data_IF_953536677215
#
_entry.id   IF_953536677215
#
_cell.length_a   1.000
_cell.length_b   1.000
_cell.length_c   1.000
_cell.angle_alpha   90.00
_cell.angle_beta   90.00
_cell.angle_gamma   90.00
#
_symmetry.space_group_name_H-M   'P 1'
#
loop_
_entity.id
_entity.type
_entity.pdbx_description
1 polymer ?
#
# COMPACT_ATOMS: atom_id res chain seq x y z
N UNK A 1 12.10 16.16 -19.65
CA UNK A 1 11.38 16.05 -19.26
C UNK A 1 10.71 15.16 -20.06
N UNK A 2 10.72 13.72 -20.31
CA UNK A 2 10.05 12.69 -21.13
C UNK A 2 9.56 11.21 -20.38
N UNK A 3 9.17 10.73 -19.70
CA UNK A 3 8.99 9.64 -19.32
C UNK A 3 7.73 9.51 -19.54
N UNK A 4 7.31 9.33 -20.76
CA UNK A 4 5.67 8.53 -21.33
C UNK A 4 6.27 6.78 -21.79
N UNK A 5 7.03 6.52 -21.11
CA UNK A 5 7.36 4.86 -21.09
C UNK A 5 6.26 4.24 -20.26
N UNK A 6 5.20 3.74 -21.25
CA UNK A 6 3.89 2.94 -20.82
C UNK A 6 4.15 2.31 -20.22
N UNK A 7 3.77 1.76 -18.96
CA UNK A 7 4.07 0.92 -18.20
C UNK A 7 2.93 -0.46 -18.36
N UNK A 8 3.59 -1.27 -18.66
CA UNK A 8 3.05 -2.15 -18.37
C UNK A 8 2.74 -3.23 -17.16
N UNK A 9 1.30 -3.60 -16.97
CA UNK A 9 0.76 -3.82 -15.64
C UNK A 9 0.44 -5.54 -15.89
N UNK A 10 0.87 -6.66 -15.10
CA UNK A 10 0.82 -7.83 -14.98
C UNK A 10 -0.39 -8.01 -14.98
N UNK A 11 -1.16 -8.90 -15.86
CA UNK A 11 -3.23 -8.64 -15.60
C UNK A 11 -3.24 -9.95 -14.36
N UNK A 12 -2.58 -10.55 -13.82
CA UNK A 12 -2.85 -11.68 -13.18
C UNK A 12 -3.14 -11.25 -11.86
N UNK A 13 -2.44 -10.59 -10.87
CA UNK A 13 -2.72 -10.20 -9.44
C UNK A 13 -3.58 -9.10 -10.20
N UNK A 14 -3.64 -8.42 -10.74
CA UNK A 14 -5.03 -7.31 -10.92
C UNK A 14 -6.36 -8.04 -11.03
N UNK A 15 -6.73 -9.19 -12.06
CA UNK A 15 -7.63 -9.89 -12.36
C UNK A 15 -8.03 -10.60 -11.69
N UNK A 16 -7.69 -11.21 -10.34
CA UNK A 16 -7.63 -11.77 -9.52
C UNK A 16 -8.58 -11.05 -8.08
N UNK A 17 -7.69 -9.77 -7.93
CA UNK A 17 -8.02 -8.97 -6.84
C UNK A 17 -9.29 -8.49 -7.04
N UNK A 18 -9.53 -7.88 -8.63
CA UNK A 18 -10.49 -6.93 -8.52
C UNK A 18 -12.06 -7.95 -9.33
N UNK A 19 -11.58 -9.29 -9.60
CA UNK A 19 -12.88 -10.16 -9.58
C UNK A 19 -13.28 -10.83 -8.43
N UNK A 20 -12.41 -10.89 -7.40
CA UNK A 20 -13.03 -11.07 -5.93
C UNK A 20 -13.23 -9.76 -5.19
N UNK A 21 -12.94 -8.69 -5.16
CA UNK A 21 -13.70 -7.31 -5.28
C UNK A 21 -15.24 -7.10 -5.51
N UNK A 22 -15.03 -7.12 -6.75
CA UNK A 22 -16.79 -7.79 -7.60
C UNK A 22 -17.22 -8.34 -6.88
N UNK A 23 -16.89 -9.61 -6.32
CA UNK A 23 -17.91 -10.60 -6.09
C UNK A 23 -18.00 -10.46 -4.36
N UNK A 24 -17.57 -9.88 -4.00
CA UNK A 24 -17.70 -9.46 -2.72
C UNK A 24 -18.57 -8.18 -2.43
N UNK A 25 -18.32 -7.13 -3.07
CA UNK A 25 -19.87 -5.90 -3.60
C UNK A 25 -20.91 -6.96 -3.54
N UNK A 26 -21.06 -7.88 -4.81
CA UNK A 26 -22.31 -8.92 -4.68
C UNK A 26 -22.82 -9.28 -3.46
N UNK A 27 -21.69 -10.03 -2.68
CA UNK A 27 -22.44 -10.22 -1.44
C UNK A 27 -22.79 -9.38 -0.75
N UNK A 28 -22.05 -8.27 -0.76
CA UNK A 28 -22.56 -6.89 0.09
C UNK A 28 -24.14 -6.49 -0.11
N UNK A 29 -24.26 -6.52 -1.24
CA UNK A 29 -25.55 -5.98 -2.27
C UNK A 29 -26.46 -7.12 -1.51
N UNK A 30 -26.59 -8.58 -1.87
CA UNK A 30 -27.14 -9.58 -0.74
C UNK A 30 -27.49 -8.76 -0.02
N UNK A 31 -26.33 -8.88 1.40
CA UNK A 31 -26.59 -8.33 2.85
C UNK A 31 -27.26 -6.98 3.56
N UNK A 32 -27.65 -5.95 2.27
CA UNK A 32 -28.02 -5.04 2.08
C UNK A 32 -29.57 -4.92 1.96
N UNK A 33 -30.19 -6.14 1.05
CA UNK A 33 -31.22 -5.99 0.54
C UNK A 33 -32.41 -6.41 1.40
N UNK A 34 -32.16 -6.35 3.06
CA UNK A 34 -33.70 -6.75 3.38
C UNK A 34 -33.55 -4.99 4.99
N UNK A 35 -31.87 -4.74 4.54
CA UNK A 35 -31.89 -3.33 5.21
C UNK A 35 -31.31 -3.92 6.88
N UNK A 36 -31.14 -4.70 7.04
CA UNK A 36 -31.06 -5.70 8.51
C UNK A 36 -29.75 -6.58 8.40
N UNK A 37 -28.96 -6.11 8.90
CA UNK A 37 -27.56 -7.07 8.89
C UNK A 37 -27.60 -8.28 10.52
N UNK A 38 -27.84 -9.32 9.85
CA UNK A 38 -27.62 -10.53 10.80
C UNK A 38 -26.23 -10.94 11.41
N UNK A 39 -26.52 -11.38 12.32
CA UNK A 39 -24.90 -11.82 12.97
C UNK A 39 -24.25 -12.71 12.14
N UNK A 40 -25.06 -13.62 11.03
CA UNK A 40 -24.68 -15.13 10.46
C UNK A 40 -24.22 -13.76 9.07
N UNK A 41 -24.77 -13.10 8.78
CA UNK A 41 -24.50 -11.86 7.55
C UNK A 41 -23.02 -11.41 7.70
N UNK A 42 -22.44 -11.03 9.08
CA UNK A 42 -21.35 -10.41 9.54
C UNK A 42 -20.43 -11.54 9.88
N UNK A 43 -20.93 -12.18 10.15
CA UNK A 43 -20.00 -13.33 10.21
C UNK A 43 -19.04 -13.99 8.45
N UNK A 44 -20.18 -14.02 7.77
CA UNK A 44 -20.15 -14.39 6.38
C UNK A 44 -18.90 -13.39 5.70
N UNK A 45 -19.26 -12.10 6.18
CA UNK A 45 -18.53 -11.68 5.34
C UNK A 45 -17.03 -11.68 5.83
N UNK A 46 -16.93 -11.87 7.21
CA UNK A 46 -15.61 -11.89 7.93
C UNK A 46 -14.88 -13.05 7.70
N UNK A 47 -15.95 -14.40 7.26
CA UNK A 47 -15.23 -15.64 6.84
C UNK A 47 -14.59 -15.40 5.42
N UNK A 48 -15.56 -14.77 4.40
CA UNK A 48 -14.92 -14.59 3.08
C UNK A 48 -13.53 -13.50 3.09
N UNK A 49 -13.60 -13.03 4.19
CA UNK A 49 -12.35 -11.81 4.00
C UNK A 49 -10.75 -13.11 4.69
N UNK A 50 -11.06 -14.09 5.25
CA UNK A 50 -10.29 -15.15 5.59
C UNK A 50 -10.26 -15.75 4.36
N UNK A 51 -11.29 -16.24 3.88
CA UNK A 51 -11.19 -16.94 2.32
C UNK A 51 -10.22 -16.39 1.55
N UNK A 52 -10.20 -15.20 1.26
CA UNK A 52 -9.50 -14.00 0.41
C UNK A 52 -7.83 -14.23 0.50
N UNK A 53 -7.68 -14.25 2.20
CA UNK A 53 -6.01 -14.48 2.67
C UNK A 53 -5.89 -16.02 2.05
N UNK A 54 -6.52 -17.01 1.98
CA UNK A 54 -6.03 -17.95 1.89
C UNK A 54 -5.81 -18.48 0.69
N UNK A 55 -6.94 -17.42 -0.43
CA UNK A 55 -6.63 -17.57 -1.93
C UNK A 55 -5.02 -16.95 -2.14
N UNK A 56 -4.69 -15.18 -1.58
CA UNK A 56 -3.39 -14.86 -1.66
C UNK A 56 -2.69 -15.99 -0.99
N UNK A 57 -2.33 -16.40 0.00
CA UNK A 57 -1.49 -17.43 0.76
C UNK A 57 -1.09 -18.77 -0.48
N UNK A 58 -2.26 -19.29 -1.22
CA UNK A 58 -2.20 -20.22 -2.02
C UNK A 58 -2.07 -19.72 -3.96
N UNK A 59 -1.43 -18.61 -3.83
CA UNK A 59 -1.59 -18.03 -5.04
C UNK A 59 -1.02 -18.34 -6.05
N UNK A 60 0.54 -19.45 -5.78
CA UNK A 60 1.43 -19.94 -7.09
C UNK A 60 0.52 -21.63 -7.24
N UNK A 61 -0.22 -22.45 -6.45
CA UNK A 61 -1.29 -23.39 -5.98
C UNK A 61 -2.40 -23.18 -7.03
N UNK A 62 -2.83 -22.43 -7.27
CA UNK A 62 -4.31 -21.95 -7.39
C UNK A 62 -3.66 -21.23 -9.17
N UNK A 63 -2.76 -20.96 -9.22
CA UNK A 63 -1.99 -21.01 -10.43
C UNK A 63 -1.91 -21.84 -11.56
N UNK A 64 -1.52 -23.40 -10.83
CA UNK A 64 -0.90 -24.35 -11.42
C UNK A 64 -2.13 -25.15 -11.96
N UNK A 65 -3.42 -24.42 -10.75
CA UNK A 65 -4.62 -25.61 -10.91
C UNK A 65 -5.42 -24.81 -11.65
N UNK A 66 -5.45 -23.47 -12.35
CA UNK A 66 -6.29 -22.52 -13.07
C UNK A 66 -5.85 -22.66 -14.65
N UNK A 67 -4.40 -23.07 -14.63
CA UNK A 67 -3.34 -23.29 -15.80
C UNK A 67 -3.78 -24.29 -16.29
N UNK A 68 -3.79 -25.40 -15.59
CA UNK A 68 -4.16 -26.80 -16.28
C UNK A 68 -5.87 -26.84 -16.42
N UNK A 69 -6.48 -26.14 -15.96
CA UNK A 69 -8.09 -26.47 -16.04
C UNK A 69 -8.59 -25.75 -17.20
N UNK A 70 -8.11 -24.38 -17.28
CA UNK A 70 -8.75 -23.51 -17.86
C UNK A 70 -7.88 -22.81 -18.76
N UNK A 71 -7.41 -23.03 -20.17
CA UNK A 71 -6.74 -22.99 -21.25
C UNK A 71 -6.74 -21.25 -21.69
N UNK A 72 -7.89 -20.62 -20.95
CA UNK A 72 -7.97 -19.11 -21.65
C UNK A 72 -7.14 -18.42 -20.95
N UNK A 73 -5.98 -18.69 -19.31
CA UNK A 73 -4.99 -18.31 -18.96
C UNK A 73 -3.47 -18.64 -19.39
N UNK A 74 -3.70 -19.57 -20.40
CA UNK A 74 -2.53 -20.01 -21.17
C UNK A 74 -1.70 -18.86 -22.14
N UNK A 75 -2.26 -18.30 -23.34
CA UNK A 75 -2.60 -17.24 -23.55
C UNK A 75 -2.13 -15.81 -23.10
N UNK A 76 -1.97 -15.68 -21.66
CA UNK A 76 -1.66 -14.55 -21.03
C UNK A 76 -0.72 -14.50 -20.60
N UNK A 77 -0.26 -15.69 -20.27
CA UNK A 77 1.36 -15.86 -19.81
C UNK A 77 2.21 -15.83 -21.11
N UNK A 78 1.30 -16.13 -22.29
CA UNK A 78 2.25 -15.56 -23.58
C UNK A 78 2.55 -13.96 -24.17
N UNK A 79 1.75 -13.59 -23.40
CA UNK A 79 1.81 -11.89 -23.25
C UNK A 79 2.53 -11.17 -22.21
N UNK A 80 2.95 -12.30 -21.42
CA UNK A 80 4.04 -11.52 -19.99
C UNK A 80 5.35 -11.98 -20.23
N UNK A 81 5.63 -12.33 -21.76
CA UNK A 81 6.74 -12.51 -22.68
C UNK A 81 7.19 -10.80 -23.84
N UNK A 82 7.22 -9.98 -23.27
CA UNK A 82 8.68 -9.39 -23.90
C UNK A 82 9.28 -9.12 -22.89
N UNK A 83 10.13 -9.05 -21.75
CA UNK A 83 11.55 -8.81 -20.80
C UNK A 83 11.99 -9.46 -20.96
N UNK A 84 12.53 -10.09 -21.51
CA UNK A 84 13.96 -11.00 -21.36
C UNK A 84 15.04 -10.24 -22.09
N UNK A 85 14.56 -9.79 -22.94
CA UNK A 85 15.51 -8.55 -24.02
C UNK A 85 15.57 -7.01 -23.39
N UNK A 86 14.83 -6.60 -22.44
CA UNK A 86 15.29 -5.30 -21.96
C UNK A 86 16.26 -5.07 -20.50
N UNK A 87 16.55 -6.41 -20.12
CA UNK A 87 17.61 -6.34 -19.45
C UNK A 87 19.49 -7.07 -20.19
N UNK A 88 18.96 -7.09 -21.18
CA UNK A 88 20.17 -6.77 -22.23
C UNK A 88 20.29 -5.47 -23.03
N UNK A 89 19.65 -4.99 -22.88
CA UNK A 89 19.58 -3.24 -23.62
C UNK A 89 19.80 -2.42 -22.77
N UNK A 90 20.14 -2.61 -21.10
CA UNK A 90 20.79 -1.57 -19.74
C UNK A 90 21.68 -2.37 -19.64
N UNK A 91 22.51 -3.36 -20.46
CA UNK A 91 23.83 -3.71 -20.40
C UNK A 91 24.52 -2.92 -21.53
N UNK A 92 23.43 -1.84 -22.07
CA UNK A 92 24.16 -1.26 -22.90
C UNK A 92 24.54 0.48 -23.35
N UNK A 93 24.00 0.95 -22.14
CA UNK A 93 23.75 2.15 -21.64
C UNK A 93 23.79 2.50 -20.11
N UNK A 94 25.37 3.07 -19.77
CA UNK A 94 25.72 3.86 -18.57
C UNK A 94 26.04 3.12 -17.79
N UNK A 95 26.74 2.26 -17.62
CA UNK A 95 28.01 2.40 -16.69
C UNK A 95 29.14 3.10 -16.84
N UNK A 96 29.56 4.81 -16.62
CA UNK A 96 30.77 5.55 -16.82
C UNK A 96 30.68 5.53 -15.88
N UNK A 97 32.62 4.74 -15.69
CA UNK A 97 33.28 5.33 -14.84
C UNK A 97 33.53 5.67 -13.58
N UNK A 98 33.99 4.67 -13.18
CA UNK A 98 34.99 5.08 -12.21
C UNK A 98 35.40 3.30 -11.52
N UNK A 99 36.68 3.53 -11.94
CA UNK A 99 38.11 2.49 -11.54
C UNK A 99 39.28 2.18 -13.01
N UNK A 100 40.13 3.43 -12.39
CA UNK A 100 42.28 2.94 -13.28
C UNK A 100 41.49 1.84 -13.81
N UNK A 101 42.20 2.19 -15.08
CA UNK A 101 43.60 2.66 -15.80
C UNK A 101 44.35 1.27 -15.40
N UNK A 102 43.86 0.42 -15.58
CA UNK A 102 45.62 -0.29 -15.41
C UNK A 102 45.51 -0.91 -17.22
N UNK A 103 47.14 -0.32 -17.74
CA UNK A 103 47.36 -0.74 -18.70
C UNK A 103 47.45 -2.34 -19.89
N UNK A 104 46.74 -2.08 -21.07
CA UNK A 104 46.98 -3.24 -21.48
C UNK A 104 48.07 -3.44 -22.32
N UNK A 105 49.04 -3.83 -21.31
CA UNK A 105 50.00 -4.66 -21.92
C UNK A 105 50.27 -6.06 -21.19
N UNK A 106 50.55 -7.09 -22.00
CA UNK A 106 50.52 -8.37 -21.60
C UNK A 106 49.99 -8.82 -20.05
N UNK A 107 49.03 -10.19 -20.39
CA UNK A 107 49.14 -11.23 -19.81
C UNK A 107 48.00 -11.99 -20.88
N UNK A 108 49.10 -13.19 -21.61
CA UNK A 108 48.95 -14.61 -21.73
C UNK A 108 48.50 -15.12 -20.87
N UNK A 109 47.41 -15.22 -19.86
CA UNK A 109 47.52 -16.55 -19.28
C UNK A 109 45.93 -16.73 -18.93
N UNK A 110 45.50 -18.19 -19.92
CA UNK A 110 43.89 -18.74 -19.54
C UNK A 110 43.62 -18.79 -17.92
N UNK A 111 43.29 -18.15 -17.17
CA UNK A 111 42.82 -18.22 -15.65
C UNK A 111 41.29 -19.35 -15.90
N UNK A 112 41.85 -20.67 -15.26
CA UNK A 112 41.06 -21.88 -15.18
C UNK A 112 39.32 -21.29 -14.62
N UNK A 113 38.80 -22.01 -15.37
CA UNK A 113 37.36 -21.23 -14.81
C UNK A 113 36.81 -21.47 -13.19
N UNK A 114 37.63 -22.35 -13.11
CA UNK A 114 37.40 -23.18 -11.49
C UNK A 114 37.63 -21.96 -10.29
N UNK A 115 38.92 -20.92 -10.95
CA UNK A 115 39.48 -20.21 -9.99
C UNK A 115 38.02 -18.65 -10.25
N UNK A 116 37.73 -18.33 -11.63
CA UNK A 116 36.67 -18.06 -11.72
C UNK A 116 35.77 -17.89 -11.09
N UNK A 117 34.71 -19.28 -11.02
CA UNK A 117 33.83 -19.40 -10.08
C UNK A 117 34.14 -19.96 -8.69
N UNK A 118 35.48 -19.62 -8.08
CA UNK A 118 36.09 -19.49 -6.47
C UNK A 118 36.02 -18.05 -6.61
N UNK A 119 36.36 -17.16 -7.13
CA UNK A 119 35.84 -15.29 -7.51
C UNK A 119 34.35 -15.20 -7.79
N UNK A 120 33.57 -16.48 -8.14
CA UNK A 120 32.31 -15.56 -8.05
C UNK A 120 31.33 -16.38 -7.12
N UNK A 121 32.05 -15.76 -5.37
CA UNK A 121 31.13 -15.86 -4.66
C UNK A 121 29.38 -15.30 -5.06
N UNK A 122 28.77 -15.37 -5.30
CA UNK A 122 27.83 -14.23 -5.13
C UNK A 122 27.50 -14.30 -3.87
N UNK A 123 27.89 -13.41 -2.98
CA UNK A 123 28.29 -13.24 -1.76
C UNK A 123 26.76 -12.16 -1.75
N UNK A 124 25.69 -12.58 -1.83
CA UNK A 124 24.32 -11.85 -0.92
C UNK A 124 24.24 -11.24 -0.17
N UNK A 125 24.61 -9.87 -0.84
CA UNK A 125 24.46 -8.64 0.35
C UNK A 125 23.88 -9.10 1.50
N UNK A 126 23.79 -8.52 2.64
CA UNK A 126 22.55 -9.24 3.80
C UNK A 126 21.22 -8.54 3.35
N UNK A 127 21.45 -7.02 2.45
CA UNK A 127 20.18 -6.20 2.09
C UNK A 127 19.74 -6.79 1.54
N UNK A 128 20.24 -7.64 0.54
CA UNK A 128 19.42 -8.57 -1.00
C UNK A 128 19.49 -10.13 -0.25
N UNK A 129 19.63 -10.86 0.30
CA UNK A 129 19.33 -12.26 1.28
C UNK A 129 18.28 -11.55 1.82
N UNK A 130 18.18 -10.49 3.29
CA UNK A 130 17.22 -10.12 3.54
C UNK A 130 15.52 -10.28 2.77
N UNK A 131 15.92 -9.19 2.18
CA UNK A 131 14.72 -8.90 0.60
C UNK A 131 14.46 -9.97 0.31
N UNK A 132 15.13 -10.86 -0.13
CA UNK A 132 14.70 -12.72 -0.48
C UNK A 132 14.52 -13.58 0.42
N UNK A 133 14.42 -13.20 1.72
CA UNK A 133 13.70 -14.40 2.84
C UNK A 133 12.76 -13.31 2.92
N UNK A 134 12.42 -12.38 2.81
CA UNK A 134 11.05 -11.11 3.10
C UNK A 134 10.17 -12.02 2.10
N UNK A 135 10.49 -11.69 1.41
CA UNK A 135 9.83 -12.11 -0.45
C UNK A 135 9.72 -13.40 -0.59
N UNK A 136 10.30 -14.59 -0.21
CA UNK A 136 10.22 -15.81 -0.10
C UNK A 136 9.13 -16.74 0.58
N UNK A 137 8.35 -17.30 0.16
CA UNK A 137 7.29 -18.23 0.50
C UNK A 137 7.87 -19.14 1.98
N UNK A 138 8.93 -19.84 1.59
CA UNK A 138 9.61 -20.88 2.41
C UNK A 138 9.84 -20.12 3.98
N UNK A 139 10.00 -19.15 4.35
CA UNK A 139 10.25 -18.83 5.66
C UNK A 139 9.50 -18.39 5.91
N UNK A 140 8.85 -18.94 7.47
CA UNK A 140 7.54 -18.62 8.33
C UNK A 140 7.92 -16.94 8.97
N UNK A 141 6.26 -16.68 8.58
CA UNK A 141 5.63 -14.78 9.00
C UNK A 141 6.74 -14.30 9.99
N UNK A 142 7.19 -14.75 11.08
CA UNK A 142 7.86 -14.22 12.20
C UNK A 142 9.35 -14.28 11.74
N UNK A 143 9.56 -15.41 11.06
CA UNK A 143 11.09 -15.35 10.78
C UNK A 143 11.48 -13.81 9.17
N UNK A 144 10.09 -13.93 8.69
CA UNK A 144 10.17 -12.49 7.47
C UNK A 144 10.06 -11.25 8.43
N UNK A 145 8.94 -11.54 9.43
CA UNK A 145 9.04 -9.78 10.34
C UNK A 145 10.87 -9.64 10.74
N UNK A 146 11.25 -10.71 11.21
CA UNK A 146 12.27 -10.39 11.99
C UNK A 146 13.56 -10.14 11.12
N UNK A 147 13.53 -10.39 9.93
CA UNK A 147 14.33 -10.25 8.91
C UNK A 147 14.17 -8.79 8.25
N UNK A 148 12.83 -8.36 8.32
CA UNK A 148 12.63 -6.74 7.97
C UNK A 148 13.10 -6.04 8.96
N UNK A 149 12.70 -6.17 10.58
CA UNK A 149 13.32 -5.48 11.00
C UNK A 149 14.67 -5.46 11.28
N UNK A 150 15.64 -6.36 11.33
CA UNK A 150 16.98 -6.47 11.22
C UNK A 150 17.33 -6.00 9.94
N UNK A 151 16.67 -5.61 8.99
CA UNK A 151 17.33 -5.14 7.70
C UNK A 151 17.27 -3.63 7.97
N UNK A 152 15.96 -3.25 8.19
CA UNK A 152 16.00 -1.73 8.94
C UNK A 152 16.50 -0.99 9.95
N UNK A 153 17.36 -1.70 11.07
CA UNK A 153 18.12 -1.99 11.69
C UNK A 153 19.50 -1.49 11.13
N UNK A 154 19.95 -2.56 10.27
CA UNK A 154 21.38 -2.50 9.62
C UNK A 154 21.41 -1.41 8.70
N UNK A 155 20.51 -0.87 7.95
CA UNK A 155 20.42 0.14 7.27
C UNK A 155 20.68 1.63 8.50
N UNK A 156 19.71 1.46 9.46
CA UNK A 156 19.86 2.26 9.85
C UNK A 156 21.10 2.83 10.63
N UNK A 157 22.27 1.52 10.88
CA UNK A 157 23.49 1.48 11.67
C UNK A 157 23.90 1.97 10.41
N UNK A 158 24.51 1.71 9.37
CA UNK A 158 25.09 2.02 8.18
C UNK A 158 24.95 3.28 8.22
N UNK A 159 23.99 3.42 8.33
CA UNK A 159 23.87 5.26 8.03
C UNK A 159 23.81 6.35 8.82
N UNK A 160 24.45 5.53 10.54
CA UNK A 160 24.91 6.38 11.34
C UNK A 160 26.06 6.32 11.52
N UNK A 161 27.17 5.86 10.02
CA UNK A 161 28.70 5.78 10.26
C UNK A 161 28.94 4.74 11.43
N UNK A 162 28.13 4.18 11.82
CA UNK A 162 28.88 2.77 12.93
C UNK A 162 28.81 1.67 11.58
N UNK A 163 30.71 1.69 11.91
CA UNK A 163 30.75 0.33 10.63
C UNK A 163 30.03 -0.67 11.22
N UNK A 164 29.50 -1.30 10.50
CA UNK A 164 28.79 -2.89 11.01
C UNK A 164 29.57 -3.69 10.41
N UNK A 165 30.77 -4.42 11.45
CA UNK A 165 31.39 -5.44 10.46
C UNK A 165 30.73 -6.57 10.08
N UNK A 166 31.16 -6.59 9.30
CA UNK A 166 30.55 -7.75 8.05
C UNK A 166 31.54 -9.15 8.31
N UNK A 167 30.77 -9.91 8.79
CA UNK A 167 31.53 -11.20 9.26
C UNK A 167 31.76 -11.70 7.33
N UNK A 168 31.43 -11.38 7.00
CA UNK A 168 31.25 -11.91 5.29
C UNK A 168 32.30 -12.20 4.44
N UNK A 169 33.41 -11.08 5.41
CA UNK A 169 34.74 -10.85 4.55
C UNK A 169 36.41 -11.30 5.50
N UNK A 170 37.05 -11.16 4.49
CA UNK A 170 38.54 -11.66 5.16
C UNK A 170 39.01 -10.63 5.72
N UNK A 171 39.68 -11.11 6.82
CA UNK A 171 40.13 -10.12 8.08
C UNK A 171 41.11 -8.87 7.41
N UNK A 172 41.57 -9.03 6.28
CA UNK A 172 42.18 -7.82 5.23
C UNK A 172 41.58 -6.85 4.60
N UNK A 173 40.15 -7.37 4.33
CA UNK A 173 39.26 -6.31 3.76
C UNK A 173 37.68 -6.04 4.14
N UNK A 174 37.79 -6.09 5.78
CA UNK A 174 37.44 -5.29 7.09
C UNK A 174 37.63 -3.32 6.73
N UNK A 175 37.92 -3.38 5.62
CA UNK A 175 37.38 -1.93 5.37
C UNK A 175 36.08 -1.98 5.54
N UNK A 176 35.61 -0.40 6.19
CA UNK A 176 34.15 0.28 6.13
C UNK A 176 33.77 0.88 4.59
N UNK A 177 33.21 0.09 4.29
CA UNK A 177 32.63 -0.14 2.99
C UNK A 177 30.92 0.42 3.71
N UNK A 178 30.83 1.91 3.15
CA UNK A 178 30.03 2.74 3.26
C UNK A 178 29.40 2.67 1.62
N UNK A 179 28.43 1.43 1.57
CA UNK A 179 28.05 1.67 0.37
C UNK A 179 26.96 2.31 0.41
N UNK A 180 27.27 3.47 -0.10
CA UNK A 180 25.90 4.99 -0.72
C UNK A 180 24.93 4.87 -1.14
N UNK A 181 24.29 3.65 -1.21
CA UNK A 181 23.60 2.70 -1.96
C UNK A 181 21.79 3.69 -1.31
N UNK A 182 21.81 4.92 -1.93
CA UNK A 182 20.44 5.26 -1.18
C UNK A 182 19.01 4.76 -1.81
N UNK A 183 18.86 4.58 -1.59
CA UNK A 183 17.28 3.75 -1.17
C UNK A 183 16.32 5.45 -1.31
N UNK A 184 15.81 6.15 -2.29
CA UNK A 184 15.33 7.21 -2.19
C UNK A 184 14.39 7.74 -1.11
N UNK A 185 13.31 6.42 -1.00
CA UNK A 185 12.05 6.52 -0.55
C UNK A 185 12.00 6.32 1.08
N UNK A 186 12.96 5.87 1.73
CA UNK A 186 12.96 6.01 3.30
C UNK A 186 14.08 7.32 3.78
N UNK A 187 14.78 7.58 3.06
CA UNK A 187 15.43 9.02 3.24
C UNK A 187 13.87 10.45 3.05
N UNK A 188 13.79 9.81 1.82
CA UNK A 188 12.68 11.43 1.56
C UNK A 188 11.71 11.36 2.89
N UNK A 189 11.10 10.21 3.39
CA UNK A 189 10.50 9.81 4.12
C UNK A 189 11.13 10.55 5.83
N UNK A 190 12.53 10.15 6.23
CA UNK A 190 13.20 10.57 7.24
C UNK A 190 13.28 12.13 6.65
N UNK A 191 14.00 12.54 5.76
CA UNK A 191 13.50 13.98 5.76
C UNK A 191 12.49 15.15 6.11
N UNK A 192 11.37 13.79 5.93
CA UNK A 192 9.78 14.70 6.17
C UNK A 192 9.27 14.65 7.29
N UNK A 193 10.36 13.43 7.98
CA UNK A 193 9.67 13.23 9.49
C UNK A 193 10.55 13.75 10.39
N UNK A 194 11.72 14.49 9.87
CA UNK A 194 12.81 15.58 11.10
C UNK A 194 12.38 16.96 9.83
N UNK A 195 11.96 17.09 9.19
CA UNK A 195 11.59 18.24 8.70
C UNK A 195 11.15 19.54 9.82
N UNK A 196 10.56 19.23 10.68
CA UNK A 196 9.72 19.79 11.89
C UNK A 196 10.49 20.19 12.80
N UNK A 197 11.67 19.65 12.83
CA UNK A 197 12.25 19.81 13.68
C UNK A 197 13.22 21.56 13.16
N UNK A 198 13.02 22.07 11.52
CA UNK A 198 13.89 22.77 11.32
C UNK A 198 12.06 24.13 11.04
N UNK A 199 12.96 25.23 11.45
CA UNK A 199 11.72 26.02 11.52
C UNK A 199 11.65 26.85 10.32
N UNK A 200 11.19 26.87 9.57
CA UNK A 200 10.80 27.45 8.20
C UNK A 200 11.30 29.06 8.24
N UNK A 201 11.59 29.67 7.14
CA UNK A 201 11.84 31.30 7.10
C UNK A 201 10.70 31.70 7.21
N UNK A 202 10.34 32.63 7.89
CA UNK A 202 8.86 33.30 7.52
C UNK A 202 8.57 34.24 6.63
N UNK A 203 10.18 35.14 6.23
CA UNK A 203 10.18 35.87 5.31
C UNK A 203 9.37 35.50 3.69
N UNK A 204 9.86 34.15 3.59
CA UNK A 204 9.65 33.77 2.14
C UNK A 204 8.59 32.51 2.07
N UNK A 205 8.11 31.75 2.98
CA UNK A 205 7.63 31.30 3.14
C UNK A 205 6.35 31.35 4.39
N UNK A 206 5.31 31.98 4.40
CA UNK A 206 4.63 32.08 5.59
C UNK A 206 3.44 30.92 5.77
N UNK A 207 3.00 30.68 4.80
CA UNK A 207 2.15 29.07 4.27
C UNK A 207 3.12 27.89 5.09
N UNK A 208 4.30 27.87 4.71
CA UNK A 208 5.25 26.91 5.41
C UNK A 208 5.25 26.73 6.70
N UNK A 209 5.29 28.26 7.27
CA UNK A 209 5.21 28.67 8.76
C UNK A 209 4.28 28.15 9.59
N UNK A 210 2.97 28.76 8.69
CA UNK A 210 1.71 28.55 9.79
C UNK A 210 1.58 26.81 9.70
N UNK A 211 2.04 25.94 8.55
CA UNK A 211 1.40 24.45 9.11
C UNK A 211 2.37 23.96 9.78
N UNK A 212 3.49 24.91 9.94
CA UNK A 212 4.63 24.04 10.57
C UNK A 212 4.41 24.51 12.15
N UNK A 213 3.77 25.94 12.71
CA UNK A 213 3.00 25.84 14.04
C UNK A 213 1.57 25.29 14.25
N UNK A 214 0.39 24.78 13.34
CA UNK A 214 -0.03 24.10 13.68
C UNK A 214 0.18 22.78 14.07
N UNK A 215 0.92 22.13 13.46
CA UNK A 215 1.32 20.70 12.88
C UNK A 215 2.00 20.35 14.53
N UNK A 216 3.77 21.37 14.80
CA UNK A 216 4.01 21.11 15.68
C UNK A 216 3.33 20.75 17.35
N UNK A 217 2.79 21.21 18.01
CA UNK A 217 2.23 20.99 19.27
C UNK A 217 1.71 19.36 18.96
N UNK A 218 1.02 18.92 17.80
CA UNK A 218 0.75 17.53 17.58
C UNK A 218 2.32 16.47 17.44
N UNK A 219 2.82 17.28 16.82
CA UNK A 219 4.20 16.80 16.58
C UNK A 219 5.31 16.02 17.88
N UNK A 220 5.30 17.26 18.82
CA UNK A 220 6.00 17.17 19.88
C UNK A 220 5.42 16.03 21.01
N UNK A 221 3.64 16.19 20.77
CA UNK A 221 2.95 15.36 21.56
C UNK A 221 3.36 13.56 21.40
N UNK A 222 3.72 13.38 20.26
CA UNK A 222 4.40 11.87 19.32
C UNK A 222 5.52 11.75 19.41
N UNK A 223 6.12 12.83 19.45
CA UNK A 223 7.91 12.57 20.20
C UNK A 223 7.88 12.05 21.60
N UNK A 224 7.28 12.74 22.43
CA UNK A 224 7.56 11.79 23.64
C UNK A 224 6.45 10.59 24.19
N UNK A 225 5.41 10.41 23.55
CA UNK A 225 4.72 9.57 24.05
C UNK A 225 5.27 8.18 23.11
N UNK A 226 5.91 8.39 21.66
CA UNK A 226 6.22 7.26 20.91
C UNK A 226 7.56 7.16 20.53
N UNK A 227 8.14 6.15 21.47
CA UNK A 227 9.50 5.96 21.07
C UNK A 227 9.67 5.43 20.12
N UNK A 228 11.12 6.52 20.00
CA UNK A 228 12.08 6.49 18.64
C UNK A 228 12.98 5.50 18.34
N UNK A 229 12.62 3.88 17.12
CA UNK A 229 13.51 3.10 17.43
C UNK A 229 14.70 3.56 16.20
N UNK A 230 14.64 4.66 15.72
CA UNK A 230 16.04 5.31 15.08
C UNK A 230 17.25 4.98 15.85
N UNK A 231 16.80 5.25 17.11
CA UNK A 231 17.66 5.94 17.98
C UNK A 231 18.54 4.26 18.46
N UNK A 232 19.32 4.14 19.07
CA UNK A 232 20.14 2.87 19.19
C UNK A 232 20.21 2.09 20.46
N UNK A 233 19.58 3.28 21.45
CA UNK A 233 19.01 3.08 22.84
C UNK A 233 17.33 2.25 22.46
N UNK A 234 16.55 2.60 21.80
CA UNK A 234 15.51 1.68 21.77
C UNK A 234 14.92 0.96 20.68
N UNK A 235 16.26 0.50 20.06
CA UNK A 235 16.04 -0.56 19.17
C UNK A 235 14.94 -1.66 19.47
N UNK A 236 14.94 -1.78 20.89
CA UNK A 236 14.67 -3.23 21.39
C UNK A 236 13.04 -2.96 21.49
N UNK A 237 12.84 -1.79 22.03
CA UNK A 237 11.75 -1.21 22.37
C UNK A 237 10.58 -1.27 21.36
N UNK A 238 10.72 -1.81 19.83
CA UNK A 238 10.37 -1.78 18.49
C UNK A 238 8.46 -2.50 18.47
N UNK A 239 8.35 -3.15 19.88
CA UNK A 239 6.97 -3.50 20.03
C UNK A 239 6.18 -2.57 20.71
N UNK A 240 6.58 -1.73 21.46
CA UNK A 240 5.92 -1.02 22.28
C UNK A 240 5.44 0.47 20.82
N UNK A 241 6.37 0.62 20.07
CA UNK A 241 6.48 1.59 19.92
C UNK A 241 5.05 1.56 18.31
N UNK A 242 4.63 0.18 17.64
CA UNK A 242 4.17 -0.42 17.54
C UNK A 242 2.64 -0.37 18.03
N UNK A 243 2.98 -0.82 19.19
CA UNK A 243 1.41 -0.70 20.14
C UNK A 243 0.94 0.83 20.42
N UNK A 244 1.76 2.16 20.54
CA UNK A 244 1.44 3.35 20.90
C UNK A 244 0.85 3.73 19.48
N UNK A 245 1.31 3.30 18.30
CA UNK A 245 1.37 3.83 16.84
C UNK A 245 -0.07 3.22 16.76
N UNK A 246 -0.78 2.77 17.11
CA UNK A 246 -2.08 2.23 16.72
C UNK A 246 -2.98 2.62 17.54
N UNK A 247 -2.72 2.68 19.00
CA UNK A 247 -3.59 3.48 20.46
C UNK A 247 -3.25 4.64 19.68
N UNK A 248 -3.08 5.71 19.71
CA UNK A 248 -2.72 6.77 18.98
C UNK A 248 -3.86 6.76 17.23
N UNK A 249 -3.71 6.11 16.72
CA UNK A 249 -4.19 5.95 15.32
C UNK A 249 -5.78 6.08 15.76
N UNK A 250 -6.31 5.38 16.48
CA UNK A 250 -7.65 4.56 17.38
C UNK A 250 -7.74 6.13 18.39
N UNK A 251 -7.05 6.37 19.18
CA UNK A 251 -7.65 8.21 19.81
C UNK A 251 -7.76 9.22 18.30
N UNK A 252 -6.97 9.17 17.42
CA UNK A 252 -6.89 9.97 16.57
C UNK A 252 -8.41 10.26 15.36
N UNK A 253 -8.71 8.62 15.09
CA UNK A 253 -9.97 8.18 14.44
C UNK A 253 -10.84 8.85 14.95
N UNK A 254 -10.94 8.61 16.56
CA UNK A 254 -12.11 8.86 17.06
C UNK A 254 -12.29 10.01 17.19
N UNK A 255 -11.24 10.93 17.69
CA UNK A 255 -11.39 12.77 17.97
C UNK A 255 -12.11 12.80 15.99
N UNK A 256 -11.33 12.34 15.04
CA UNK A 256 -11.79 12.83 13.69
C UNK A 256 -13.23 12.41 13.58
N UNK A 257 -13.74 10.95 13.69
CA UNK A 257 -15.03 11.03 12.98
C UNK A 257 -16.06 12.02 14.16
N UNK A 258 -15.89 12.03 15.68
CA UNK A 258 -16.68 13.07 16.62
C UNK A 258 -16.85 14.40 16.06
N UNK A 259 -15.52 15.26 15.52
CA UNK A 259 -15.42 16.68 15.00
C UNK A 259 -16.26 16.45 13.43
N UNK A 260 -15.65 15.62 12.66
CA UNK A 260 -16.85 15.31 11.42
C UNK A 260 -18.50 15.42 11.63
N UNK A 261 -18.79 14.85 12.72
CA UNK A 261 -20.28 14.78 13.04
C UNK A 261 -20.68 16.21 13.29
N UNK A 262 -20.00 16.94 14.87
CA UNK A 262 -20.35 17.93 15.10
C UNK A 262 -20.20 19.05 14.03
N UNK A 263 -19.09 19.10 12.89
CA UNK A 263 -18.94 20.28 11.56
C UNK A 263 -20.32 19.37 11.01
N UNK A 264 -20.89 18.25 10.49
CA UNK A 264 -21.72 17.76 9.45
C UNK A 264 -23.32 18.76 10.05
N UNK A 265 -23.39 18.55 11.78
CA UNK A 265 -24.63 18.84 12.40
C UNK A 265 -24.61 20.47 11.93
N UNK A 266 -23.95 21.11 12.34
CA UNK A 266 -23.35 22.36 12.45
C UNK A 266 -24.01 23.02 10.71
N UNK A 267 -23.37 22.45 9.87
CA UNK A 267 -23.64 22.77 8.73
C UNK A 267 -24.97 21.93 8.04
N UNK A 268 -25.79 21.24 8.81
CA UNK A 268 -26.75 20.75 8.00
C UNK A 268 -26.95 19.75 7.26
N UNK A 269 -25.52 18.90 6.93
CA UNK A 269 -24.78 17.98 6.28
C UNK A 269 -25.45 16.21 7.04
N UNK A 270 -26.49 15.37 6.44
CA UNK A 270 -26.07 14.01 6.71
C UNK A 270 -25.06 13.84 7.46
N UNK A 271 -24.69 13.14 8.46
CA UNK A 271 -23.52 12.05 8.66
C UNK A 271 -22.67 11.33 7.84
N UNK A 272 -24.04 10.54 6.93
CA UNK A 272 -23.36 9.86 5.96
C UNK A 272 -22.89 10.36 4.52
N UNK A 273 -23.27 11.68 4.39
CA UNK A 273 -22.88 12.66 3.62
C UNK A 273 -20.98 13.06 4.02
N UNK A 274 -21.24 13.04 4.92
CA UNK A 274 -19.70 13.48 5.70
C UNK A 274 -18.88 12.22 5.96
N UNK A 275 -19.30 10.81 5.95
CA UNK A 275 -18.52 9.60 5.82
C UNK A 275 -18.13 9.62 3.95
N UNK A 276 -18.81 9.50 3.61
CA UNK A 276 -18.67 10.00 1.82
C UNK A 276 -17.63 10.54 1.51
N UNK A 277 -17.23 11.48 2.01
CA UNK A 277 -16.50 12.27 1.47
C UNK A 277 -15.15 12.79 2.46
N UNK A 278 -15.57 13.22 3.30
CA UNK A 278 -14.42 14.05 4.55
C UNK A 278 -13.79 12.38 4.86
N UNK A 279 -14.28 12.02 5.70
CA UNK A 279 -14.08 10.45 6.14
C UNK A 279 -12.77 9.51 5.21
N UNK A 280 -13.75 9.15 3.78
CA UNK A 280 -13.44 8.82 2.83
C UNK A 280 -11.90 9.05 2.57
N UNK A 281 -11.96 10.12 1.73
CA UNK A 281 -10.97 11.19 1.82
C UNK A 281 -9.74 11.22 2.53
N UNK A 282 -10.28 11.27 3.84
CA UNK A 282 -9.04 11.03 5.28
C UNK A 282 -8.17 9.67 5.07
N UNK A 283 -9.25 8.37 5.18
CA UNK A 283 -8.42 7.32 5.08
C UNK A 283 -7.42 6.32 3.45
N UNK A 284 -8.11 7.49 2.50
CA UNK A 284 -7.51 6.71 1.43
C UNK A 284 -6.46 7.93 0.93
N UNK A 285 -5.86 8.72 1.31
CA UNK A 285 -4.74 9.48 0.77
C UNK A 285 -3.42 9.05 1.77
N UNK A 286 -3.34 8.41 2.76
CA UNK A 286 -2.03 7.47 3.04
C UNK A 286 -2.30 6.07 2.04
N UNK A 287 -3.15 5.85 1.97
CA UNK A 287 -3.34 4.53 0.66
C UNK A 287 -2.46 5.19 -0.61
N UNK A 288 -3.17 5.94 -1.15
CA UNK A 288 -2.81 6.42 -2.27
C UNK A 288 -1.27 6.71 -2.15
N UNK A 289 -0.91 8.14 -1.34
CA UNK A 289 0.76 8.05 -0.72
C UNK A 289 1.68 6.52 -0.86
N UNK A 290 0.96 5.84 -0.28
CA UNK A 290 1.78 4.24 -0.33
C UNK A 290 1.69 3.71 -1.53
N UNK A 291 0.81 3.36 -2.37
CA UNK A 291 0.88 2.98 -3.51
C UNK A 291 1.40 3.71 -4.67
N UNK A 292 1.25 4.69 -4.79
CA UNK A 292 2.46 6.07 -5.38
C UNK A 292 4.02 5.68 -4.98
N UNK A 293 4.25 5.32 -3.82
CA UNK A 293 5.39 5.30 -3.35
C UNK A 293 6.22 4.11 -4.05
N UNK A 294 5.48 3.14 -3.60
CA UNK A 294 5.77 1.48 -4.46
C UNK A 294 6.01 1.74 -5.90
N UNK A 295 5.09 2.25 -6.86
CA UNK A 295 4.97 2.64 -8.17
C UNK A 295 6.33 3.45 -8.56
N UNK A 296 7.00 4.12 -7.85
CA UNK A 296 7.78 5.28 -7.89
C UNK A 296 9.67 3.91 -7.81
N UNK A 297 8.74 3.14 -7.23
CA UNK A 297 10.00 2.01 -6.92
C UNK A 297 10.29 1.11 -8.18
N UNK A 298 9.55 1.22 -9.18
CA UNK A 298 9.38 0.42 -10.19
C UNK A 298 8.65 -1.38 -9.55
N UNK A 299 7.56 -0.83 -8.79
CA UNK A 299 7.14 -2.16 -8.26
C UNK A 299 5.56 -1.86 -8.46
N UNK A 300 5.36 -1.60 -10.23
CA UNK A 300 3.88 -1.01 -10.35
C UNK A 300 2.56 -1.84 -9.89
N UNK A 301 2.89 -3.17 -10.28
CA UNK A 301 1.88 -4.55 -10.52
C UNK A 301 1.43 -4.31 -8.77
N UNK A 302 2.27 -4.40 -8.18
CA UNK A 302 2.31 -3.93 -6.64
C UNK A 302 1.81 -3.08 -6.33
N UNK A 303 1.71 -1.82 -6.50
CA UNK A 303 0.79 -1.02 -6.52
C UNK A 303 -0.49 -1.02 -6.82
N UNK A 304 -0.87 -1.78 -7.94
CA UNK A 304 -2.12 -1.59 -8.34
C UNK A 304 -3.15 -2.60 -7.91
N UNK A 305 -2.17 -3.82 -7.67
CA UNK A 305 -2.81 -4.62 -6.49
C UNK A 305 -3.50 -4.04 -4.65
N UNK A 306 -2.37 -3.37 -4.66
CA UNK A 306 -2.90 -2.87 -3.32
C UNK A 306 -4.20 -1.56 -2.91
N UNK A 307 -4.40 -1.08 -4.40
CA UNK A 307 -5.37 -0.46 -4.40
C UNK A 307 -6.85 -1.55 -4.60
N UNK A 308 -6.43 -2.76 -5.20
CA UNK A 308 -7.72 -3.53 -4.59
C UNK A 308 -8.05 -3.86 -3.62
N UNK A 309 -6.29 -4.89 -2.74
CA UNK A 309 -6.30 -5.48 -1.63
C UNK A 309 -6.96 -4.67 -0.64
N UNK A 310 -6.77 -3.14 -0.55
CA UNK A 310 -6.99 -2.29 0.71
C UNK A 310 -8.83 -2.48 0.53
N UNK A 311 -9.26 -2.13 -0.50
CA UNK A 311 -10.82 -1.89 -0.30
C UNK A 311 -11.23 -3.13 -0.16
N UNK A 312 -11.27 -4.56 -0.45
CA UNK A 312 -11.46 -5.60 -0.12
C UNK A 312 -11.77 -6.10 1.65
N UNK A 313 -10.30 -5.17 2.35
CA UNK A 313 -9.90 -5.08 3.40
C UNK A 313 -10.82 -3.74 4.33
N UNK A 314 -11.52 -3.07 3.95
CA UNK A 314 -12.07 -2.06 4.04
C UNK A 314 -13.91 -2.76 4.02
N UNK A 315 -13.74 -3.32 3.00
CA UNK A 315 -15.55 -3.75 3.12
C UNK A 315 -15.62 -5.01 4.23
N UNK A 316 -14.70 -5.87 3.96
CA UNK A 316 -15.05 -7.55 4.36
C UNK A 316 -14.80 -6.83 5.90
N UNK A 317 -13.85 -6.08 6.31
CA UNK A 317 -13.06 -6.40 8.07
C UNK A 317 -14.02 -4.57 7.87
N UNK A 318 -13.47 -3.53 7.62
CA UNK A 318 -14.04 -1.90 7.75
C UNK A 318 -15.51 -2.21 8.43
N UNK A 319 -16.53 -2.68 7.59
CA UNK A 319 -17.94 -3.33 7.69
C UNK A 319 -17.99 -4.06 8.36
N UNK A 320 -17.23 -5.11 8.18
CA UNK A 320 -18.44 -6.25 9.10
C UNK A 320 -17.96 -6.62 10.61
N UNK A 321 -16.94 -6.22 10.75
CA UNK A 321 -16.35 -6.33 12.17
C UNK A 321 -17.15 -5.13 13.37
N UNK A 322 -17.59 -4.20 12.79
CA UNK A 322 -18.42 -3.41 13.72
C UNK A 322 -19.65 -3.77 13.80
N UNK A 323 -20.50 -4.57 12.56
CA UNK A 323 -21.81 -4.79 12.78
C UNK A 323 -21.97 -6.51 13.47
N UNK A 324 -20.96 -7.36 13.42
CA UNK A 324 -19.80 -8.64 13.73
C UNK A 324 -20.50 -7.96 15.70
N UNK A 325 -20.03 -7.39 15.80
CA UNK A 325 -20.13 -6.18 17.59
C UNK A 325 -20.61 -5.81 17.58
N UNK A 326 -21.79 -5.22 16.67
CA UNK A 326 -22.99 -4.63 17.11
C UNK A 326 -23.91 -5.64 17.62
N UNK A 327 -24.42 -6.40 16.96
CA UNK A 327 -24.80 -7.66 16.56
C UNK A 327 -24.45 -8.72 17.78
N UNK A 328 -23.45 -9.10 18.15
CA UNK A 328 -22.82 -9.77 19.33
C UNK A 328 -23.74 -9.74 20.72
N UNK A 329 -23.46 -8.19 20.79
CA UNK A 329 -23.14 -7.37 22.05
C UNK A 329 -24.67 -6.69 22.34
N UNK A 330 -25.61 -6.28 21.45
CA UNK A 330 -27.19 -6.25 21.14
C UNK A 330 -28.04 -7.43 20.98
N UNK A 331 -27.63 -8.40 20.29
CA UNK A 331 -28.02 -9.84 20.63
C UNK A 331 -29.56 -9.76 19.08
N UNK A 332 -30.00 -8.25 19.08
CA UNK A 332 -30.50 -7.54 17.26
C UNK A 332 -29.69 -7.59 16.28
N UNK A 333 -30.22 -7.71 15.05
CA UNK A 333 -30.20 -7.62 13.93
C UNK A 333 -29.56 -5.74 13.78
N UNK A 334 -28.98 -5.32 13.19
CA UNK A 334 -28.39 -4.33 13.00
C UNK A 334 -29.15 -3.39 11.56
N UNK A 335 -30.48 -2.62 12.17
CA UNK A 335 -30.78 -2.00 11.02
C UNK A 335 -29.88 -0.87 10.19
N UNK A 336 -30.29 -0.77 9.07
CA UNK A 336 -29.49 0.34 8.33
C UNK A 336 -30.25 1.47 7.69
N UNK A 337 -29.46 2.81 8.14
CA UNK A 337 -30.62 3.86 8.36
C UNK A 337 -30.97 4.47 6.86
N UNK A 338 -30.12 4.27 6.26
CA UNK A 338 -30.20 4.85 4.35
C UNK A 338 -30.16 4.01 3.68
N UNK A 339 -31.47 4.21 2.75
CA UNK A 339 -30.96 3.09 1.60
C UNK A 339 -30.01 3.39 0.82
N UNK A 340 -29.47 4.53 1.16
CA UNK A 340 -28.50 5.29 0.05
C UNK A 340 -27.19 4.35 0.22
N UNK A 341 -26.85 3.58 1.15
CA UNK A 341 -25.93 2.96 1.36
C UNK A 341 -25.87 1.70 0.18
N UNK A 342 -27.05 1.11 -0.18
CA UNK A 342 -27.80 0.08 -1.21
C UNK A 342 -27.39 0.38 -2.58
N UNK A 343 -27.89 1.90 -3.14
CA UNK A 343 -27.28 2.51 -4.19
C UNK A 343 -25.87 2.43 -4.41
N UNK A 344 -25.06 3.05 -3.54
CA UNK A 344 -23.97 3.50 -3.25
C UNK A 344 -23.34 2.07 -3.55
N UNK A 345 -23.50 0.75 -3.44
CA UNK A 345 -23.04 -0.25 -2.81
C UNK A 345 -23.11 -0.78 -4.70
N UNK A 346 -24.38 -0.49 -5.29
CA UNK A 346 -24.42 -1.09 -6.87
C UNK A 346 -23.75 0.34 -7.39
N UNK A 347 -23.46 1.39 -7.50
CA UNK A 347 -22.69 2.09 -8.16
C UNK A 347 -21.24 1.52 -7.93
N UNK A 348 -20.81 1.18 -6.73
CA UNK A 348 -19.44 0.88 -7.07
C UNK A 348 -18.94 -0.11 -7.47
N UNK A 349 -20.31 -1.38 -7.61
CA UNK A 349 -19.51 -2.55 -8.66
C UNK A 349 -19.81 -2.08 -9.61
N UNK A 350 -20.69 -0.96 -10.35
CA UNK A 350 -20.47 0.03 -11.85
C UNK A 350 -19.09 0.74 -12.29
N UNK A 351 -18.35 1.15 -10.67
CA UNK A 351 -17.23 1.73 -11.16
C UNK A 351 -15.78 0.63 -11.63
N UNK A 352 -16.16 -0.73 -10.33
CA UNK A 352 -15.53 -1.88 -10.86
C UNK A 352 -15.46 -2.30 -12.37
N UNK A 353 -16.55 -2.70 -12.67
CA UNK A 353 -16.41 -3.08 -14.07
C UNK A 353 -15.86 -1.81 -14.88
N UNK A 354 -16.35 -0.41 -15.05
CA UNK A 354 -15.90 0.22 -15.84
C UNK A 354 -14.41 0.50 -15.87
N UNK A 355 -13.69 0.70 -14.74
CA UNK A 355 -12.23 0.36 -13.86
C UNK A 355 -11.35 -1.10 -14.87
N UNK A 356 -12.30 -2.33 -14.88
CA UNK A 356 -11.37 -3.65 -15.48
C UNK A 356 -11.40 -3.26 -15.91
N UNK A 357 -13.13 -2.92 -17.30
CA UNK A 357 -13.08 -2.64 -18.74
C UNK A 357 -11.84 -1.52 -20.05
N UNK A 358 -11.74 -0.40 -18.99
CA UNK A 358 -10.89 0.30 -19.20
C UNK A 358 -9.48 -0.06 -19.61
N UNK A 359 -9.23 -0.68 -18.49
CA UNK A 359 -7.60 -1.70 -18.29
C UNK A 359 -7.64 -2.41 -19.96
N UNK A 360 -8.52 -3.50 -19.50
CA UNK A 360 -8.85 -4.18 -21.05
C UNK A 360 -8.69 -3.65 -22.81
N UNK A 361 -9.59 -2.40 -22.27
CA UNK A 361 -9.50 -1.83 -23.76
C UNK A 361 -8.26 -1.02 -24.10
N UNK A 362 -7.50 -0.43 -23.14
CA UNK A 362 -5.91 0.25 -23.12
C UNK A 362 -4.78 -1.41 -23.36
N UNK A 363 -5.48 -2.50 -23.74
CA UNK A 363 -3.98 -3.66 -23.60
C UNK A 363 -3.39 -3.83 -22.52
N UNK A 364 -3.49 -3.70 -21.20
CA UNK A 364 -2.86 -3.34 -19.99
C UNK A 364 -1.76 -2.41 -19.66
N UNK A 365 -1.81 -1.21 -20.59
CA UNK A 365 -0.96 -0.60 -20.11
C UNK A 365 -1.28 0.81 -19.46
N UNK A 366 -0.66 1.09 -19.10
CA UNK A 366 -1.19 2.53 -18.27
C UNK A 366 -1.02 3.91 -18.63
N UNK A 367 -1.81 4.65 -19.33
CA UNK A 367 -1.11 5.76 -19.95
C UNK A 367 -2.08 6.72 -18.77
N UNK A 368 -1.48 7.67 -19.21
CA UNK A 368 -1.67 9.35 -18.43
C UNK A 368 -3.32 9.77 -18.56
N UNK A 369 -3.72 9.13 -19.82
CA UNK A 369 -4.87 9.44 -20.60
C UNK A 369 -5.80 8.48 -19.12
N UNK A 370 -5.51 7.62 -19.25
CA UNK A 370 -6.20 6.37 -18.25
C UNK A 370 -6.35 7.23 -16.62
N UNK A 371 -5.32 7.65 -16.16
CA UNK A 371 -5.41 8.38 -15.19
C UNK A 371 -6.05 9.67 -14.90
N UNK A 372 -6.21 10.26 -15.90
CA UNK A 372 -7.37 11.43 -16.05
C UNK A 372 -8.92 11.01 -16.07
N UNK A 373 -9.12 9.67 -17.10
CA UNK A 373 -10.55 9.40 -17.21
C UNK A 373 -10.80 8.81 -15.47
N UNK A 374 -9.97 7.81 -14.96
CA UNK A 374 -10.41 7.65 -13.40
C UNK A 374 -10.72 8.67 -12.60
N UNK A 375 -10.02 10.12 -12.90
CA UNK A 375 -10.30 11.12 -11.85
C UNK A 375 -11.75 11.57 -12.18
N UNK A 376 -11.90 11.80 -13.65
CA UNK A 376 -13.14 11.92 -13.95
C UNK A 376 -14.45 11.16 -13.68
N UNK A 377 -14.25 9.83 -13.92
CA UNK A 377 -15.28 8.81 -13.18
C UNK A 377 -15.29 8.76 -11.41
N UNK A 378 -14.41 9.37 -11.14
CA UNK A 378 -14.62 9.58 -9.56
C UNK A 378 -15.39 10.71 -9.17
N UNK A 379 -14.70 11.64 -9.94
CA UNK A 379 -15.85 12.94 -9.36
C UNK A 379 -17.42 12.55 -10.21
N UNK A 380 -17.65 11.88 -10.88
CA UNK A 380 -18.78 11.66 -11.50
C UNK A 380 -19.36 10.67 -10.31
N UNK A 381 -19.04 9.64 -9.88
CA UNK A 381 -19.49 9.19 -8.77
C UNK A 381 -19.49 9.48 -7.53
N UNK A 382 -18.93 10.52 -7.27
CA UNK A 382 -18.92 11.11 -5.80
C UNK A 382 -20.40 12.25 -5.82
N UNK A 383 -20.36 13.02 -7.10
CA UNK A 383 -21.56 14.06 -7.57
C UNK A 383 -22.87 13.19 -7.05
N UNK A 384 -22.83 11.91 -7.73
CA UNK A 384 -23.75 11.46 -7.97
C UNK A 384 -24.39 10.90 -6.37
N UNK A 385 -23.61 10.12 -5.74
CA UNK A 385 -23.90 9.75 -4.44
C UNK A 385 -24.26 10.85 -3.56
N UNK A 386 -23.77 11.96 -3.76
CA UNK A 386 -23.90 12.98 -2.82
C UNK A 386 -25.08 13.77 -3.23
N UNK A 387 -25.99 13.61 -4.17
CA UNK A 387 -27.01 13.71 -5.02
C UNK A 387 -28.23 12.80 -4.19
N UNK A 388 -28.00 11.67 -4.38
CA UNK A 388 -28.30 10.77 -3.48
C UNK A 388 -28.94 10.74 -2.20
N UNK A 389 -27.91 10.63 -1.33
CA UNK A 389 -27.87 11.31 0.04
C UNK A 389 -28.45 12.60 0.19
N UNK A 390 -28.46 13.20 -0.42
CA UNK A 390 -28.85 14.38 -0.07
C UNK A 390 -30.20 14.51 -0.19
N UNK A 391 -31.08 13.49 -0.56
CA UNK A 391 -32.72 13.14 -0.89
C UNK A 391 -32.85 14.12 -2.36
N UNK A 392 -32.16 13.97 -3.29
CA UNK A 392 -32.40 15.39 -4.67
C UNK A 392 -33.37 14.03 -5.28
N UNK A 393 -33.36 12.65 -5.79
CA UNK A 393 -33.54 11.81 -6.39
C UNK A 393 -34.68 11.15 -5.74
N UNK A 394 -35.11 11.41 -4.41
CA UNK A 394 -35.74 10.35 -3.65
C UNK A 394 -35.35 10.82 -1.97
N UNK A 395 -36.12 10.36 -1.65
CA UNK A 395 -36.21 10.25 0.28
C UNK A 395 -35.30 8.91 0.74
N UNK A 396 -34.38 9.13 0.99
CA UNK A 396 -32.98 8.31 0.98
C UNK A 396 -32.83 7.95 2.33
N UNK A 397 -32.69 9.12 2.87
CA UNK A 397 -31.82 9.25 4.22
C UNK A 397 -32.89 10.23 5.10
N UNK A 398 -33.23 9.86 6.39
CA UNK A 398 -34.02 10.43 7.04
C UNK A 398 -33.55 11.79 7.39
N UNK A 399 -34.37 12.50 8.34
CA UNK A 399 -33.66 13.73 9.13
C UNK A 399 -33.03 13.88 10.19
N UNK A 400 -31.80 14.36 10.44
CA UNK A 400 -30.91 14.07 11.79
C UNK A 400 -32.23 14.61 12.60
N UNK A 401 -31.27 13.76 13.78
CA UNK A 401 -32.17 13.61 14.93
C UNK A 401 -32.23 14.89 15.87
N UNK A 402 -33.38 15.52 16.39
CA UNK A 402 -32.76 16.60 17.27
C UNK A 402 -32.44 16.22 18.43
N UNK A 403 -31.07 16.99 18.85
CA UNK A 403 -30.47 17.30 20.19
C UNK A 403 -31.56 16.60 21.48
#
# INVERSE_FOLDING_TARGET
MSLTSDIFVKLKPLCRDSVYYAFSIIILIICLSDGRITLFESVFLLLMYVGYIIIMCNNQNLQHFIVQRWQIFASFNALDEPIMNYAQTQKSYGMTNTYQRFDEENISSIIPIDDLIAMSHISFDFETAALKIMMSKKFRCRTRFKMAVRFVIIQIKLRQGQGVIRPDKPINERRFSCYQGRTPSLLAIEEIYDEWKNIPNYNYDLLGFIKWAFILPIKILFYYTIPDCRNPRYLKWYPLTFIMTIVWLCVLTYIMVWMVTIIGFTFGIPDSVMGITFLAAGSSVPDALSSVLVVRQGLVDMGVSNTFGSNVFDLLVGLALPWFFKTLISGEPVHINSNGLLYDSILLLGIVIITVMSFHGRKWYLDPFLGIFFLAVYGIFVIFSLLIELNVFGFVNPPMCPI
#
